data_IF_889506908859
#
_entry.id   IF_889506908859
#
_cell.length_a   1.000
_cell.length_b   1.000
_cell.length_c   1.000
_cell.angle_alpha   90.00
_cell.angle_beta   90.00
_cell.angle_gamma   90.00
#
_symmetry.space_group_name_H-M   'P 1'
#
loop_
_entity.id
_entity.type
_entity.pdbx_description
1 polymer ?
#
# COMPACT_ATOMS: atom_id res chain seq x y z
N UNK A 1 -2.39 12.29 -3.03
CA UNK A 1 -2.82 13.66 -3.33
C UNK A 1 -3.40 13.30 -4.87
N UNK A 2 -4.50 14.19 -4.73
CA UNK A 2 -6.15 14.04 -6.19
C UNK A 2 -5.28 15.44 -6.72
N UNK A 3 -5.22 14.83 -8.38
CA UNK A 3 -4.47 16.09 -9.06
C UNK A 3 -5.30 16.76 -9.44
N UNK A 4 -4.80 17.92 -9.31
CA UNK A 4 -6.02 19.48 -9.78
C UNK A 4 -5.88 19.40 -11.57
N UNK A 5 -6.89 19.54 -11.88
CA UNK A 5 -7.38 19.85 -13.60
C UNK A 5 -7.02 18.45 -14.16
N UNK A 6 -7.54 17.46 -13.47
CA UNK A 6 -7.40 16.21 -14.15
C UNK A 6 -8.52 16.06 -15.82
N UNK A 7 -7.81 16.08 -16.99
CA UNK A 7 -8.49 16.11 -17.89
C UNK A 7 -8.35 14.32 -18.46
N UNK A 8 -7.58 13.49 -17.28
CA UNK A 8 -7.34 11.77 -17.91
C UNK A 8 -7.41 11.20 -17.04
N UNK A 9 -7.28 10.39 -17.11
CA UNK A 9 -7.15 9.40 -15.41
C UNK A 9 -6.12 9.36 -15.16
N UNK A 10 -5.70 9.65 -14.46
CA UNK A 10 -4.25 9.86 -13.61
C UNK A 10 -3.40 8.42 -13.70
N UNK A 11 -2.11 8.42 -13.86
CA UNK A 11 -1.42 7.18 -13.73
C UNK A 11 -1.26 6.96 -12.19
N UNK A 12 -0.92 5.99 -11.55
CA UNK A 12 -1.20 5.15 -9.93
C UNK A 12 0.15 5.92 -9.21
N UNK A 13 1.13 6.59 -10.05
CA UNK A 13 2.65 7.16 -9.68
C UNK A 13 1.94 8.85 -9.27
N UNK A 14 0.43 9.34 -9.37
CA UNK A 14 0.48 10.85 -9.27
C UNK A 14 -0.49 10.62 -7.77
N UNK A 15 -0.73 9.58 -7.23
CA UNK A 15 -1.64 9.19 -5.83
C UNK A 15 -0.47 8.52 -5.15
N UNK A 16 0.28 7.65 -5.31
CA UNK A 16 0.74 6.77 -3.98
C UNK A 16 1.67 7.23 -3.23
N UNK A 17 2.13 6.68 -2.55
CA UNK A 17 3.24 7.43 -1.56
C UNK A 17 4.15 6.82 -2.00
N UNK A 18 5.25 7.77 -2.40
CA UNK A 18 6.66 7.62 -3.21
C UNK A 18 7.80 6.93 -2.11
N UNK A 19 8.58 6.20 -2.09
CA UNK A 19 9.49 5.43 -1.82
C UNK A 19 9.78 5.04 -0.44
N UNK A 20 8.38 4.12 -0.15
CA UNK A 20 8.02 3.51 1.05
C UNK A 20 9.18 3.00 1.88
N UNK A 21 8.97 3.26 3.41
CA UNK A 21 9.59 2.17 4.16
C UNK A 21 9.24 1.14 3.52
N UNK A 22 10.59 0.25 4.06
CA UNK A 22 10.59 -1.32 3.41
C UNK A 22 11.21 -2.15 5.16
N UNK A 23 11.06 -3.71 4.76
CA UNK A 23 11.40 -4.05 5.77
C UNK A 23 12.44 -5.20 5.43
N UNK A 24 13.48 -5.46 5.88
CA UNK A 24 14.07 -6.88 5.65
C UNK A 24 13.72 -8.08 5.65
N UNK A 25 13.44 -8.88 4.92
CA UNK A 25 12.90 -11.08 5.31
C UNK A 25 13.43 -11.33 6.42
N UNK A 26 14.95 -10.61 6.69
CA UNK A 26 15.31 -11.45 7.82
C UNK A 26 15.16 -10.51 9.16
N UNK A 27 14.44 -9.71 9.27
CA UNK A 27 14.03 -9.05 10.33
C UNK A 27 12.74 -9.21 11.05
N UNK A 28 13.01 -9.16 12.79
CA UNK A 28 11.73 -9.40 13.20
C UNK A 28 10.37 -9.34 12.89
N UNK A 29 9.49 -9.64 12.91
CA UNK A 29 7.75 -9.44 13.35
C UNK A 29 7.77 -8.55 14.03
N UNK A 30 8.84 -8.51 15.60
CA UNK A 30 8.06 -7.77 16.86
C UNK A 30 9.06 -6.10 15.80
N UNK A 31 10.06 -5.74 14.77
CA UNK A 31 10.77 -4.85 14.45
C UNK A 31 9.67 -4.32 13.12
N UNK A 32 8.22 -5.39 12.52
CA UNK A 32 7.42 -4.46 12.06
C UNK A 32 6.34 -4.05 12.59
N UNK A 33 6.06 -4.93 13.72
CA UNK A 33 4.93 -3.92 14.34
C UNK A 33 5.50 -2.90 15.13
N UNK A 34 6.58 -2.27 15.49
CA UNK A 34 7.51 -1.29 15.82
C UNK A 34 7.27 -0.35 15.35
N UNK A 35 7.74 -0.72 13.52
CA UNK A 35 7.83 0.50 11.98
C UNK A 35 6.21 0.78 12.08
N UNK A 36 5.63 -0.30 12.41
CA UNK A 36 3.73 0.12 12.04
C UNK A 36 3.13 1.12 12.97
N UNK A 37 3.71 0.78 14.05
CA UNK A 37 3.29 1.86 15.32
C UNK A 37 3.99 3.06 15.38
N UNK A 38 4.62 3.09 14.82
CA UNK A 38 5.95 4.40 15.20
C UNK A 38 5.47 5.49 14.05
N UNK A 39 5.35 4.53 12.77
CA UNK A 39 5.25 5.29 11.81
C UNK A 39 3.77 5.23 11.01
N UNK A 40 2.72 4.72 11.77
CA UNK A 40 0.98 4.82 11.26
C UNK A 40 1.05 4.21 9.76
N UNK A 41 1.44 3.18 9.71
CA UNK A 41 1.51 2.48 8.22
C UNK A 41 1.08 0.89 8.81
N UNK A 42 0.37 0.56 8.17
CA UNK A 42 -0.41 -0.85 8.10
C UNK A 42 0.16 -2.00 7.06
N UNK A 43 0.75 -1.41 6.11
CA UNK A 43 1.42 -2.36 4.87
C UNK A 43 2.89 -2.05 4.95
N UNK A 44 3.99 -3.08 4.96
CA UNK A 44 5.78 -2.61 4.52
C UNK A 44 5.47 -3.42 3.80
N UNK A 45 6.67 -2.93 2.35
CA UNK A 45 7.14 -3.85 1.30
C UNK A 45 8.21 -4.53 2.11
N UNK A 46 8.68 -5.87 1.52
CA UNK A 46 9.75 -6.49 2.38
C UNK A 46 10.82 -6.76 0.85
N UNK A 47 11.69 -6.31 1.35
CA UNK A 47 12.96 -6.74 0.66
C UNK A 47 14.02 -8.10 1.17
N UNK A 48 14.55 -8.35 0.33
CA UNK A 48 15.58 -9.29 0.59
C UNK A 48 16.45 -9.32 -0.71
N UNK A 49 17.74 -8.54 -0.13
CA UNK A 49 19.12 -8.66 -0.59
C UNK A 49 18.92 -7.44 -1.62
N UNK A 50 18.17 -5.80 -1.51
CA UNK A 50 18.21 -5.55 -2.57
C UNK A 50 16.66 -6.09 -3.54
N UNK A 51 15.97 -7.12 -2.96
CA UNK A 51 15.12 -7.39 -4.05
C UNK A 51 13.87 -7.24 -3.60
N UNK A 52 12.99 -6.77 -4.00
CA UNK A 52 11.45 -7.11 -3.59
C UNK A 52 11.02 -8.18 -3.74
N UNK A 53 10.43 -8.90 -2.79
CA UNK A 53 9.81 -9.85 -2.42
C UNK A 53 8.40 -10.57 -1.71
N UNK A 54 7.86 -9.29 -1.76
CA UNK A 54 6.65 -9.19 -1.06
C UNK A 54 5.73 -8.15 -0.06
N UNK A 55 5.10 -8.08 0.57
CA UNK A 55 4.63 -7.05 2.21
C UNK A 55 4.04 -7.75 3.00
N UNK A 56 3.97 -7.49 3.85
CA UNK A 56 3.69 -7.69 5.18
C UNK A 56 2.60 -6.24 5.44
N UNK A 57 1.36 -7.05 6.06
CA UNK A 57 0.61 -6.18 6.61
C UNK A 57 0.06 -6.33 8.25
N UNK A 58 -0.22 -4.86 9.10
CA UNK A 58 -1.06 -5.65 10.58
C UNK A 58 -1.48 -6.85 10.17
N UNK A 59 -3.15 -6.99 9.59
CA UNK A 59 -3.46 -8.23 9.12
C UNK A 59 -2.64 -9.25 9.35
N UNK A 60 -1.62 -9.69 8.32
CA UNK A 60 -1.07 -10.73 8.40
C UNK A 60 -0.19 -10.84 10.00
N UNK A 61 0.94 -10.37 10.53
CA UNK A 61 1.10 -10.36 11.79
C UNK A 61 -0.19 -11.04 13.08
N UNK A 62 -1.35 -10.05 12.92
CA UNK A 62 -2.60 -11.11 13.87
C UNK A 62 -2.59 -12.13 13.51
N UNK A 63 -2.89 -12.41 12.27
CA UNK A 63 -3.29 -13.86 11.58
C UNK A 63 -1.86 -15.07 12.18
N UNK A 64 -0.64 -14.40 12.00
CA UNK A 64 0.42 -15.46 12.90
C UNK A 64 0.39 -15.22 14.49
N UNK A 65 -0.25 -14.47 15.16
CA UNK A 65 -0.04 -14.55 16.87
C UNK A 65 -1.50 -15.28 17.09
N UNK A 66 -2.40 -15.23 16.02
CA UNK A 66 -3.80 -16.23 16.44
C UNK A 66 -3.49 -17.69 16.13
N UNK A 67 -2.71 -17.68 15.68
CA UNK A 67 -2.03 -19.45 15.05
C UNK A 67 -1.51 -20.07 16.02
N UNK A 68 -0.85 -18.92 16.87
CA UNK A 68 0.46 -19.48 17.69
C UNK A 68 1.36 -19.99 17.30
N UNK A 69 1.63 -18.87 16.00
CA UNK A 69 2.70 -19.49 15.15
C UNK A 69 3.93 -18.25 16.08
N UNK A 70 4.96 -19.21 16.62
CA UNK A 70 6.45 -18.21 16.93
C UNK A 70 7.28 -17.89 15.99
N UNK A 71 6.69 -18.22 14.25
CA UNK A 71 7.19 -17.30 13.17
C UNK A 71 7.46 -16.13 13.70
N UNK A 72 9.29 -15.75 13.94
CA UNK A 72 10.15 -14.39 14.49
C UNK A 72 10.02 -13.55 13.47
N UNK A 73 10.60 -14.22 12.01
CA UNK A 73 10.85 -13.32 11.01
C UNK A 73 9.78 -13.17 10.13
N UNK A 74 10.26 -12.11 9.78
CA UNK A 74 9.24 -11.45 8.35
C UNK A 74 9.08 -12.20 7.43
N UNK A 75 10.57 -13.12 7.14
CA UNK A 75 9.68 -13.89 5.81
C UNK A 75 9.00 -15.19 5.83
N UNK A 76 9.12 -15.15 7.19
CA UNK A 76 7.46 -16.63 7.70
C UNK A 76 6.77 -16.02 7.46
N UNK A 77 5.64 -14.82 7.28
CA UNK A 77 4.68 -13.81 7.46
C UNK A 77 4.28 -12.98 6.67
N UNK A 78 5.49 -12.50 5.66
CA UNK A 78 5.07 -11.69 4.62
C UNK A 78 4.03 -12.41 3.23
N UNK A 79 3.54 -11.88 2.76
CA UNK A 79 2.73 -12.15 1.49
C UNK A 79 3.33 -12.14 -0.15
N UNK A 80 3.85 -13.24 -0.08
CA UNK A 80 4.69 -13.24 -1.55
C UNK A 80 4.09 -13.29 -2.82
N UNK A 81 2.62 -12.96 -2.92
CA UNK A 81 1.89 -13.00 -3.79
C UNK A 81 1.16 -11.41 -3.41
N UNK A 82 2.13 -10.55 -3.36
CA UNK A 82 1.70 -9.33 -3.30
C UNK A 82 1.40 -8.50 -5.09
N UNK A 83 0.45 -7.66 -5.02
CA UNK A 83 0.19 -7.40 -6.50
C UNK A 83 1.40 -6.47 -7.20
N UNK A 84 2.05 -6.32 -7.62
CA UNK A 84 2.87 -5.06 -8.83
C UNK A 84 2.09 -4.28 -10.05
N UNK A 85 2.26 -3.35 -9.56
CA UNK A 85 1.78 -2.60 -11.02
C UNK A 85 3.02 -1.57 -11.37
N UNK A 86 3.05 -1.05 -12.85
CA UNK A 86 3.91 -0.35 -13.09
C UNK A 86 3.16 1.38 -12.59
N UNK A 87 4.69 2.25 -12.36
CA UNK A 87 3.97 3.30 -11.85
C UNK A 87 3.28 4.03 -13.06
N UNK A 88 3.44 3.61 -14.22
CA UNK A 88 2.50 4.54 -15.11
C UNK A 88 1.05 3.31 -15.85
N UNK A 89 0.91 2.72 -14.42
CA UNK A 89 -0.33 1.91 -14.51
C UNK A 89 -1.72 2.92 -14.56
N UNK A 90 -2.67 3.21 -15.04
CA UNK A 90 -4.37 4.16 -15.07
C UNK A 90 -4.26 3.84 -13.84
N UNK A 91 -4.87 4.66 -13.15
CA UNK A 91 -5.30 4.27 -11.62
C UNK A 91 -6.57 3.84 -11.72
N UNK A 92 -7.93 3.84 -12.74
CA UNK A 92 -9.44 3.05 -12.48
C UNK A 92 -8.56 1.18 -12.94
N UNK A 93 -7.40 1.13 -13.54
CA UNK A 93 -6.78 -0.15 -13.33
C UNK A 93 -6.43 -1.12 -12.53
N UNK A 94 -5.72 0.16 -11.78
CA UNK A 94 -5.40 -0.48 -10.31
C UNK A 94 -6.47 -1.02 -8.97
N UNK A 95 -7.23 0.23 -9.33
CA UNK A 95 -8.66 0.02 -8.51
C UNK A 95 -9.14 -1.20 -8.90
N UNK A 96 -9.86 -1.24 -9.71
CA UNK A 96 -10.18 -2.75 -10.27
C UNK A 96 -9.58 -3.56 -9.90
N UNK A 97 -8.66 -4.02 -10.07
CA UNK A 97 -7.68 -5.11 -10.08
C UNK A 97 -7.65 -4.96 -8.39
N UNK A 98 -7.56 -4.10 -7.59
CA UNK A 98 -7.74 -4.02 -6.12
C UNK A 98 -8.93 -4.96 -5.40
N UNK A 99 -10.10 -4.31 -6.15
CA UNK A 99 -11.39 -4.67 -5.76
C UNK A 99 -11.29 -6.26 -6.20
N UNK A 100 -11.60 -6.35 -7.46
CA UNK A 100 -11.55 -8.11 -7.83
C UNK A 100 -10.40 -8.88 -6.67
N UNK A 101 -9.56 -8.66 -6.79
CA UNK A 101 -8.43 -9.83 -5.60
C UNK A 101 -8.68 -9.51 -4.17
N UNK A 102 -9.44 -8.16 -4.20
CA UNK A 102 -9.28 -7.69 -2.26
C UNK A 102 -8.26 -7.52 -1.71
N UNK A 103 -7.19 -6.78 -2.90
CA UNK A 103 -5.66 -6.86 -2.15
C UNK A 103 -6.65 -5.39 -1.64
N UNK A 104 -5.79 -4.96 -0.03
CA UNK A 104 -4.83 -4.45 0.68
C UNK A 104 -4.30 -3.10 -0.01
N UNK A 105 -3.39 -3.86 -0.96
CA UNK A 105 -2.25 -2.35 -1.16
C UNK A 105 -1.64 -3.27 -2.75
N UNK A 106 -0.81 -2.13 -3.44
CA UNK A 106 -0.50 -2.65 -4.42
C UNK A 106 0.75 -1.72 -4.59
N UNK A 107 2.21 -2.28 -4.73
CA UNK A 107 3.68 -2.29 -4.68
C UNK A 107 3.57 -1.19 -6.15
N UNK A 108 4.13 -0.49 -6.17
CA UNK A 108 4.17 -0.25 -7.35
C UNK A 108 5.94 0.36 -7.88
N UNK A 109 6.34 -0.42 -8.95
CA UNK A 109 7.50 -0.39 -9.11
C UNK A 109 7.91 0.07 -10.87
N UNK A 110 9.13 0.35 -11.04
CA UNK A 110 9.89 0.83 -12.21
C UNK A 110 10.79 -0.05 -12.36
N UNK A 111 10.67 -0.85 -13.58
CA UNK A 111 11.59 -1.42 -13.77
C UNK A 111 12.41 -2.49 -12.68
N UNK A 112 11.18 -3.66 -12.23
CA UNK A 112 11.42 -4.00 -11.05
C UNK A 112 11.91 -3.58 -10.20
N UNK A 113 12.07 -2.30 -9.84
CA UNK A 113 12.30 -1.63 -8.32
C UNK A 113 11.39 -1.14 -7.64
N UNK A 114 10.88 -0.79 -6.16
CA UNK A 114 10.24 0.12 -5.63
C UNK A 114 10.07 1.07 -5.90
N UNK A 115 8.93 1.32 -6.03
CA UNK A 115 8.84 2.57 -6.59
C UNK A 115 7.90 3.41 -5.69
N UNK A 116 6.97 2.87 -5.46
CA UNK A 116 5.97 3.16 -4.46
C UNK A 116 4.72 2.08 -3.95
N UNK A 117 4.23 2.90 -3.03
CA UNK A 117 2.92 2.10 -2.63
C UNK A 117 1.65 2.48 -2.60
N UNK A 118 0.63 2.05 -2.53
CA UNK A 118 -0.55 2.54 -3.03
C UNK A 118 -1.58 1.53 -2.28
N UNK A 119 -2.44 2.01 -1.17
CA UNK A 119 -3.03 1.34 -0.24
C UNK A 119 -4.78 1.49 -0.53
N UNK A 120 -5.63 0.52 -0.16
CA UNK A 120 -7.08 0.69 -0.08
C UNK A 120 -7.50 2.23 0.38
N UNK A 121 -6.41 2.45 1.73
CA UNK A 121 -6.88 3.54 2.92
C UNK A 121 -6.40 4.75 1.33
N UNK A 122 -5.43 4.77 0.98
CA UNK A 122 -4.96 5.76 -0.35
C UNK A 122 -5.91 5.91 -1.37
N UNK A 123 -6.45 4.59 -1.38
CA UNK A 123 -7.59 4.59 -2.61
C UNK A 123 -8.60 5.52 -2.07
N UNK A 124 -9.81 5.38 -0.90
CA UNK A 124 -10.61 6.35 0.01
C UNK A 124 -10.24 7.42 0.01
N UNK A 125 -9.04 7.94 0.65
CA UNK A 125 -8.48 9.05 0.22
C UNK A 125 -8.75 10.23 -0.87
N UNK A 126 -8.49 8.69 -1.99
CA UNK A 126 -7.88 9.60 -3.23
C UNK A 126 -9.23 10.18 -3.83
N UNK A 127 -10.27 9.46 -3.48
CA UNK A 127 -11.66 9.06 -4.51
C UNK A 127 -12.52 10.38 -3.77
N UNK A 128 -12.49 10.79 -2.54
CA UNK A 128 -13.04 11.63 -1.38
C UNK A 128 -12.17 13.00 -1.76
N UNK A 129 -10.90 12.92 -2.33
CA UNK A 129 -10.38 13.84 -2.71
C UNK A 129 -11.26 14.66 -4.41
N UNK A 130 -11.29 13.60 -4.86
CA UNK A 130 -11.90 13.72 -6.57
C UNK A 130 -13.12 14.28 -6.40
N UNK A 131 -14.11 13.93 -5.85
CA UNK A 131 -15.37 14.50 -5.52
C UNK A 131 -15.32 15.55 -4.80
N UNK A 132 -14.77 16.03 -4.00
CA UNK A 132 -14.87 17.64 -3.63
C UNK A 132 -14.04 18.45 -4.75
N UNK A 133 -13.28 17.98 -5.75
CA UNK A 133 -12.91 18.45 -6.83
C UNK A 133 -13.94 19.16 -7.58
N UNK A 134 -14.73 17.62 -7.99
CA UNK A 134 -15.68 17.79 -9.01
C UNK A 134 -16.60 18.45 -8.21
N UNK A 135 -17.32 18.36 -6.71
CA UNK A 135 -18.78 19.48 -6.45
C UNK A 135 -18.00 20.12 -5.23
N UNK A 136 -17.10 21.17 -5.68
CA UNK A 136 -16.92 22.10 -4.73
C UNK A 136 -17.87 23.10 -4.04
N UNK A 137 -18.08 22.84 -3.14
CA UNK A 137 -18.91 23.43 -1.96
C UNK A 137 -19.75 22.68 -1.33
N UNK A 138 -20.11 21.09 -1.58
CA UNK A 138 -20.80 20.02 -1.34
C UNK A 138 -20.21 19.27 -0.59
N UNK A 139 -18.66 19.49 -0.08
CA UNK A 139 -17.88 18.52 0.90
C UNK A 139 -18.38 19.31 2.16
N UNK A 140 -18.96 17.49 2.76
CA UNK A 140 -19.65 17.56 3.94
C UNK A 140 -18.44 17.85 5.06
N UNK A 141 -18.51 18.39 6.00
CA UNK A 141 -17.00 18.51 6.93
C UNK A 141 -16.53 17.25 7.65
N UNK A 142 -15.44 17.39 7.77
CA UNK A 142 -14.85 15.95 8.32
C UNK A 142 -14.65 16.10 10.05
N UNK A 143 -16.58 15.94 9.83
CA UNK A 143 -16.35 15.30 11.57
C UNK A 143 -15.78 14.42 11.30
N UNK A 144 -14.66 14.80 12.26
CA UNK A 144 -13.70 13.44 12.84
C UNK A 144 -14.01 12.80 14.12
#
# INVERSE_FOLDING_TARGET
>A
MWPRNVKSIPPVKAVMTPFPQSIEASETTTKARKMMAGLGFHHLPVMDRGELIGVISEPDLRRAESAGSEADLVADVACREAFLVDLSEPLDRVLSKMARHRAGSVLVVKEDRLAGIFTATDACRSFAECLRAQFPGEGGDEAA
#
